data_IF_375549814442
#
_entry.id   IF_375549814442
#
_cell.length_a   1.000
_cell.length_b   1.000
_cell.length_c   1.000
_cell.angle_alpha   90.00
_cell.angle_beta   90.00
_cell.angle_gamma   90.00
#
_symmetry.space_group_name_H-M   'P 1'
#
loop_
_entity.id
_entity.type
_entity.pdbx_description
1 polymer ?
#
# COMPACT_ATOMS: atom_id res chain seq x y z
N UNK A 1 -22.46 5.39 -17.18
CA UNK A 1 -21.11 5.33 -15.94
C UNK A 1 -21.26 4.83 -15.36
N UNK A 2 -20.75 3.67 -15.69
CA UNK A 2 -20.20 2.35 -15.50
C UNK A 2 -20.30 2.23 -13.46
N UNK A 3 -20.93 1.26 -13.23
CA UNK A 3 -20.57 1.06 -11.36
C UNK A 3 -19.61 1.11 -10.98
N UNK A 4 -18.64 0.11 -12.00
CA UNK A 4 -16.86 -0.41 -12.13
C UNK A 4 -16.15 0.79 -12.03
N UNK A 5 -16.54 1.94 -13.12
CA UNK A 5 -15.54 2.63 -12.68
C UNK A 5 -16.16 3.90 -11.37
N UNK A 6 -17.00 3.91 -11.37
CA UNK A 6 -17.34 4.76 -9.88
C UNK A 6 -16.87 4.26 -9.14
N UNK A 7 -16.67 2.87 -8.75
CA UNK A 7 -15.93 1.91 -7.85
C UNK A 7 -14.34 2.19 -7.70
N UNK A 8 -13.51 1.95 -9.22
CA UNK A 8 -12.59 2.16 -9.44
C UNK A 8 -11.66 3.39 -8.94
N UNK A 9 -12.86 4.62 -9.39
CA UNK A 9 -12.25 6.11 -8.79
C UNK A 9 -12.27 6.06 -7.43
N UNK A 10 -13.68 5.57 -6.89
CA UNK A 10 -13.53 5.73 -5.07
C UNK A 10 -12.48 5.17 -4.65
N UNK A 11 -12.14 4.33 -5.14
CA UNK A 11 -10.67 3.53 -4.55
C UNK A 11 -9.60 4.16 -4.74
N UNK A 12 -9.32 5.29 -5.64
CA UNK A 12 -8.39 5.61 -5.57
C UNK A 12 -8.74 7.01 -5.35
N UNK A 13 -9.62 7.43 -4.54
CA UNK A 13 -9.55 8.57 -4.25
C UNK A 13 -8.57 9.13 -2.32
N UNK A 14 -7.97 7.67 -2.30
CA UNK A 14 -6.95 7.87 -1.33
C UNK A 14 -6.78 7.25 0.25
N UNK A 15 -7.84 7.05 0.84
CA UNK A 15 -8.32 6.28 2.16
C UNK A 15 -8.66 4.60 1.75
N UNK A 16 -9.27 4.26 0.44
CA UNK A 16 -10.05 3.17 0.76
C UNK A 16 -9.92 1.97 0.14
N UNK A 17 -8.72 1.70 0.20
CA UNK A 17 -8.18 0.52 -0.10
C UNK A 17 -7.38 -0.37 1.13
N UNK A 18 -6.70 0.89 1.89
CA UNK A 18 -6.08 0.26 2.98
C UNK A 18 -6.57 -0.41 3.82
N UNK A 19 -7.94 0.04 4.01
CA UNK A 19 -8.85 -0.21 4.91
C UNK A 19 -9.81 -2.04 4.40
N UNK A 20 -9.29 -1.87 3.31
CA UNK A 20 -10.26 -3.36 2.80
C UNK A 20 -8.94 -4.27 2.80
N UNK A 21 -9.68 -5.44 3.52
CA UNK A 21 -9.33 -6.70 3.69
C UNK A 21 -9.47 -7.33 2.54
N UNK A 22 -8.69 -8.36 2.05
CA UNK A 22 -8.42 -9.22 0.90
C UNK A 22 -10.00 -9.96 0.84
N UNK A 23 -10.51 -10.81 2.32
CA UNK A 23 -12.06 -11.24 1.97
C UNK A 23 -12.93 -10.31 1.88
N UNK A 24 -12.88 -9.46 2.05
CA UNK A 24 -13.97 -8.07 1.81
C UNK A 24 -13.58 -7.36 0.10
N UNK A 25 -12.70 -7.83 -0.30
CA UNK A 25 -12.78 -7.50 -1.98
C UNK A 25 -13.38 -9.00 -2.39
N UNK A 26 -13.09 -10.06 -2.11
CA UNK A 26 -13.66 -11.20 -2.33
C UNK A 26 -14.63 -11.57 -2.48
N UNK A 27 -15.89 -10.99 -1.49
CA UNK A 27 -16.83 -10.85 -1.19
C UNK A 27 -17.91 -10.11 -1.88
N UNK A 28 -17.26 -8.95 -2.48
CA UNK A 28 -17.91 -7.20 -3.06
C UNK A 28 -17.79 -7.80 -4.83
N UNK A 29 -16.92 -9.25 -4.87
CA UNK A 29 -16.69 -9.86 -6.23
C UNK A 29 -17.30 -11.12 -6.50
N UNK A 30 -17.44 -11.72 -5.55
CA UNK A 30 -18.42 -12.42 -4.77
C UNK A 30 -20.26 -12.26 -5.67
N UNK A 31 -20.70 -10.97 -4.78
CA UNK A 31 -21.27 -10.43 -5.43
C UNK A 31 -21.68 -10.18 -6.42
N UNK A 32 -20.98 -9.34 -7.11
CA UNK A 32 -21.15 -8.71 -8.54
C UNK A 32 -21.29 -10.12 -9.30
N UNK A 33 -20.43 -11.29 -9.03
CA UNK A 33 -20.77 -12.30 -10.53
C UNK A 33 -22.36 -12.94 -10.12
N UNK A 34 -22.38 -13.07 -8.51
CA UNK A 34 -23.82 -13.80 -8.16
C UNK A 34 -25.02 -12.42 -8.95
N UNK A 35 -24.97 -11.35 -8.83
CA UNK A 35 -25.63 -10.73 -9.59
C UNK A 35 -25.97 -10.49 -11.27
N UNK A 36 -24.98 -11.47 -11.93
CA UNK A 36 -24.60 -11.39 -13.12
C UNK A 36 -23.91 -9.86 -13.80
N UNK A 37 -23.20 -9.36 -13.06
CA UNK A 37 -22.54 -7.97 -13.24
C UNK A 37 -21.46 -7.94 -14.01
N UNK A 38 -20.39 -9.12 -13.29
CA UNK A 38 -19.07 -9.95 -13.62
C UNK A 38 -18.81 -11.05 -14.08
N UNK A 39 -18.20 -11.55 -15.05
CA UNK A 39 -18.01 -12.95 -15.25
C UNK A 39 -16.93 -13.30 -14.14
N UNK A 40 -17.42 -14.73 -13.81
CA UNK A 40 -16.07 -15.44 -13.11
C UNK A 40 -14.72 -14.95 -13.01
N UNK A 41 -14.12 -14.92 -14.22
CA UNK A 41 -12.84 -14.67 -14.70
C UNK A 41 -12.53 -13.41 -14.67
N UNK A 42 -13.32 -12.31 -14.58
CA UNK A 42 -13.07 -11.11 -14.92
C UNK A 42 -12.77 -10.46 -13.00
N UNK A 43 -13.93 -11.28 -12.34
CA UNK A 43 -14.00 -11.43 -11.10
C UNK A 43 -12.48 -11.44 -10.43
N UNK A 44 -11.80 -12.81 -10.71
CA UNK A 44 -10.79 -13.25 -9.91
C UNK A 44 -9.69 -12.04 -10.56
N UNK A 45 -9.68 -11.41 -11.56
CA UNK A 45 -8.79 -10.39 -12.39
C UNK A 45 -8.91 -9.35 -11.47
N UNK A 46 -10.33 -8.86 -11.23
CA UNK A 46 -10.26 -7.52 -10.46
C UNK A 46 -9.87 -7.62 -8.99
N UNK A 47 -9.90 -8.74 -8.44
CA UNK A 47 -9.77 -9.47 -6.99
C UNK A 47 -8.15 -8.90 -6.72
N UNK A 48 -7.75 -9.79 -8.00
CA UNK A 48 -5.90 -9.24 -8.06
C UNK A 48 -5.68 -8.16 -8.00
N UNK A 49 -5.92 -7.41 -8.82
CA UNK A 49 -5.71 -6.24 -9.17
C UNK A 49 -5.93 -5.34 -8.49
N UNK A 50 -7.06 -5.27 -7.61
CA UNK A 50 -6.99 -4.38 -6.31
C UNK A 50 -6.19 -4.94 -5.10
N UNK A 51 -6.20 -6.07 -4.62
CA UNK A 51 -5.10 -6.62 -3.75
C UNK A 51 -3.55 -6.37 -3.86
N UNK A 52 -2.97 -6.16 -5.43
CA UNK A 52 -1.91 -6.31 -5.32
C UNK A 52 -1.52 -4.22 -5.33
N UNK A 53 -2.58 -3.45 -5.87
CA UNK A 53 -2.20 -1.78 -6.19
C UNK A 53 -2.62 -1.64 -4.82
N UNK A 54 -3.30 -1.89 -3.50
CA UNK A 54 -3.67 -1.83 -2.47
C UNK A 54 -2.04 -2.19 -1.70
N UNK A 55 -1.47 -3.02 -1.90
CA UNK A 55 -0.54 -3.35 -1.23
C UNK A 55 1.05 -2.19 -1.29
N UNK A 56 0.90 -2.30 -2.77
CA UNK A 56 1.67 -0.97 -3.17
C UNK A 56 1.72 0.32 -2.96
N UNK A 57 0.23 0.60 -2.62
CA UNK A 57 0.00 2.12 -2.26
C UNK A 57 -0.09 1.60 -0.38
N UNK A 58 0.07 0.70 0.39
CA UNK A 58 -0.03 0.62 1.54
C UNK A 58 2.33 0.81 1.90
N UNK A 59 2.97 -0.11 0.90
CA UNK A 59 4.01 -0.03 0.99
C UNK A 59 4.77 1.71 0.98
N UNK A 60 4.45 2.16 -0.02
CA UNK A 60 4.58 3.78 -0.25
C UNK A 60 4.28 4.73 0.72
N UNK A 61 3.04 4.58 1.37
CA UNK A 61 2.61 5.25 2.28
C UNK A 61 3.72 4.79 3.97
N UNK A 62 4.01 3.51 4.25
CA UNK A 62 4.66 3.22 5.05
C UNK A 62 5.88 3.67 4.63
N UNK A 63 6.08 4.12 3.51
CA UNK A 63 7.65 4.82 3.15
C UNK A 63 7.47 6.17 3.33
N UNK A 64 6.84 6.76 3.36
CA UNK A 64 6.68 8.21 3.58
C UNK A 64 6.43 8.60 5.17
N UNK A 65 5.53 7.73 5.60
CA UNK A 65 5.63 7.74 7.01
C UNK A 65 6.99 7.33 7.85
N UNK A 66 7.87 6.51 7.84
CA UNK A 66 9.06 6.61 8.17
C UNK A 66 9.78 7.42 7.90
N UNK A 67 10.18 8.06 6.53
CA UNK A 67 10.94 9.14 6.26
C UNK A 67 10.13 10.66 6.98
N UNK A 68 9.22 10.45 7.06
CA UNK A 68 8.43 11.82 8.30
C UNK A 68 8.89 11.39 9.23
N UNK A 69 9.08 10.39 9.79
CA UNK A 69 9.26 10.12 11.32
C UNK A 69 11.12 10.20 10.97
N UNK A 70 11.48 9.82 10.36
CA UNK A 70 13.44 10.07 10.52
C UNK A 70 13.53 11.17 10.38
N UNK A 71 12.97 12.49 9.25
CA UNK A 71 13.35 13.42 9.27
C UNK A 71 12.89 14.53 11.21
N UNK A 72 12.04 14.07 11.47
CA UNK A 72 11.11 14.40 12.63
C UNK A 72 11.89 14.02 14.03
N UNK A 73 12.77 13.18 13.68
CA UNK A 73 13.63 12.18 14.67
C UNK A 73 15.02 13.24 15.12
N UNK A 74 15.58 13.50 13.32
CA UNK A 74 16.72 14.65 12.93
C UNK A 74 17.00 16.02 13.48
N UNK A 75 15.40 15.82 13.50
CA UNK A 75 14.87 17.74 13.64
C UNK A 75 15.09 17.83 15.20
N UNK A 76 14.63 16.85 15.74
CA UNK A 76 14.33 16.46 17.38
C UNK A 76 15.54 16.67 17.89
N UNK A 77 17.03 16.18 17.04
CA UNK A 77 18.52 16.13 17.59
C UNK A 77 18.37 14.23 17.78
N UNK A 78 17.48 13.58 17.87
CA UNK A 78 17.54 12.08 18.66
C UNK A 78 17.99 11.17 17.88
N UNK A 79 18.65 11.45 16.72
CA UNK A 79 19.40 10.79 15.85
C UNK A 79 20.98 11.32 16.16
N UNK A 80 21.55 10.57 16.84
CA UNK A 80 23.37 10.70 16.97
C UNK A 80 23.77 10.01 15.87
N UNK A 81 24.14 10.71 14.65
CA UNK A 81 25.42 9.97 13.89
C UNK A 81 26.38 9.00 14.90
N UNK A 82 25.92 7.73 14.56
CA UNK A 82 27.05 6.63 14.64
C UNK A 82 28.59 6.99 13.95
N UNK A 83 29.24 7.63 14.42
CA UNK A 83 30.40 7.82 13.65
C UNK A 83 31.00 6.40 13.63
N UNK A 84 30.97 5.97 12.12
CA UNK A 84 32.03 4.38 12.16
C UNK A 84 33.08 4.40 12.32
N UNK A 85 33.66 5.02 13.68
CA UNK A 85 34.85 5.44 14.35
C UNK A 85 35.59 4.10 14.45
N UNK A 86 36.31 3.28 12.95
CA UNK A 86 36.36 1.86 12.66
C UNK A 86 37.20 1.48 11.17
N UNK A 87 38.31 1.70 10.75
CA UNK A 87 39.63 1.26 11.33
C UNK A 87 40.38 2.21 10.23
N UNK A 88 41.32 3.18 10.66
CA UNK A 88 42.34 3.38 10.49
C UNK A 88 43.40 2.40 11.61
N UNK A 89 43.52 1.56 11.11
CA UNK A 89 45.05 0.30 11.51
C UNK A 89 46.32 0.56 10.77
N UNK A 90 47.06 1.45 11.21
CA UNK A 90 48.47 1.47 10.34
C UNK A 90 48.70 -0.01 9.92
N UNK A 91 49.25 -0.04 8.62
CA UNK A 91 49.72 -1.70 8.35
C UNK A 91 51.49 -0.70 8.59
N UNK A 92 51.99 -2.12 9.90
CA UNK A 92 53.26 -2.31 10.26
C UNK A 92 53.44 -3.90 8.94
#
# INVERSE_FOLDING_TARGET
>A
MDVKEFFEKSLSFGLGLATYSKEKIEDLVEEMVRRGEVSRTEARDFASKLTQKGEEQRDELKRLIRSEIAAALKEAGLVHEEKNDSADRPSD
#
